data_IF_205003955530
#
_entry.id   IF_205003955530
#
_cell.length_a   1.000
_cell.length_b   1.000
_cell.length_c   1.000
_cell.angle_alpha   90.00
_cell.angle_beta   90.00
_cell.angle_gamma   90.00
#
_symmetry.space_group_name_H-M   'P 1'
#
loop_
_entity.id
_entity.type
_entity.pdbx_description
1 polymer ?
#
# COMPACT_ATOMS: atom_id res chain seq x y z
N UNK A 1 -1.41 32.30 -21.76
CA UNK A 1 -1.16 31.98 -20.44
C UNK A 1 0.04 32.92 -19.66
N UNK A 2 -0.94 33.82 -18.99
CA UNK A 2 0.82 35.04 -19.01
C UNK A 2 0.99 34.54 -17.96
N UNK A 3 1.01 33.60 -16.52
CA UNK A 3 1.76 33.50 -15.66
C UNK A 3 1.38 32.18 -15.02
N UNK A 4 2.15 31.33 -14.85
CA UNK A 4 1.38 29.89 -13.59
C UNK A 4 1.81 30.32 -12.41
N UNK A 5 0.28 29.55 -12.16
CA UNK A 5 -0.33 30.40 -10.43
C UNK A 5 -0.80 28.62 -9.61
N UNK A 6 -0.01 27.90 -10.41
CA UNK A 6 -0.47 26.93 -9.78
C UNK A 6 0.12 25.16 -10.46
N UNK A 7 0.79 24.62 -9.79
CA UNK A 7 1.12 22.72 -10.08
C UNK A 7 0.86 21.78 -9.44
N UNK A 8 1.05 20.52 -9.72
CA UNK A 8 0.82 19.12 -8.77
C UNK A 8 1.43 19.23 -7.39
N UNK A 9 2.54 19.58 -7.62
CA UNK A 9 3.44 20.04 -6.34
C UNK A 9 4.06 21.43 -5.71
N UNK A 10 2.77 22.35 -5.53
CA UNK A 10 2.99 24.01 -5.64
C UNK A 10 3.56 23.83 -3.54
N UNK A 11 3.07 22.91 -3.47
CA UNK A 11 3.24 23.18 -1.76
C UNK A 11 4.81 22.55 -1.40
N UNK A 12 5.81 22.13 -2.18
CA UNK A 12 6.35 21.35 -1.90
C UNK A 12 8.13 22.28 -0.93
N UNK A 13 8.49 21.76 -0.41
CA UNK A 13 9.50 22.26 0.77
C UNK A 13 8.98 23.29 1.08
N UNK A 14 7.71 23.85 1.70
CA UNK A 14 6.59 24.41 2.62
C UNK A 14 6.72 25.39 1.90
N UNK A 15 6.49 25.21 0.41
CA UNK A 15 6.12 26.51 -0.14
C UNK A 15 4.57 27.00 0.17
N UNK A 16 4.65 28.77 0.45
CA UNK A 16 4.03 29.50 0.74
C UNK A 16 3.81 29.74 2.70
N UNK A 17 2.62 31.00 2.52
CA UNK A 17 2.37 30.92 4.28
C UNK A 17 1.93 29.90 5.10
N UNK A 18 2.55 30.17 6.09
CA UNK A 18 1.99 28.61 6.75
C UNK A 18 0.67 29.41 7.09
N UNK A 19 -0.33 29.82 6.93
CA UNK A 19 -1.57 30.30 7.26
C UNK A 19 -2.06 29.54 6.12
N UNK A 20 -1.62 29.40 4.96
CA UNK A 20 -2.36 28.78 4.15
C UNK A 20 -2.31 27.36 3.92
N UNK A 21 -1.14 27.12 4.46
CA UNK A 21 -0.39 24.98 4.63
C UNK A 21 -1.28 24.87 5.74
N UNK A 22 -1.21 25.73 6.98
CA UNK A 22 -2.13 25.09 8.26
C UNK A 22 -3.54 24.19 7.72
N UNK A 23 -3.48 25.13 6.87
CA UNK A 23 -5.42 24.22 6.27
C UNK A 23 -5.28 22.82 6.23
N UNK A 24 -4.76 22.14 6.13
CA UNK A 24 -4.23 20.68 6.12
C UNK A 24 -5.34 20.38 7.31
N UNK A 25 -6.10 19.33 6.62
CA UNK A 25 -6.97 18.59 7.38
C UNK A 25 -6.12 18.15 8.62
N UNK A 26 -4.51 17.49 8.87
CA UNK A 26 -4.32 16.92 9.72
C UNK A 26 -4.21 17.72 10.41
N UNK A 27 -4.30 19.01 10.84
CA UNK A 27 -3.98 19.46 12.03
C UNK A 27 -5.44 20.17 12.78
N UNK A 28 -6.27 19.16 12.36
CA UNK A 28 -7.54 18.75 13.61
C UNK A 28 -7.38 18.81 14.93
N UNK A 29 -7.93 19.23 15.89
CA UNK A 29 -7.82 19.04 16.56
C UNK A 29 -6.38 19.07 17.89
N UNK A 30 -5.63 20.20 16.73
CA UNK A 30 -4.58 20.57 17.67
C UNK A 30 -3.77 22.36 17.63
N UNK A 31 -3.56 22.02 18.75
CA UNK A 31 -2.91 24.21 18.49
C UNK A 31 -2.01 24.37 17.93
N UNK A 32 -2.12 24.81 16.35
CA UNK A 32 -0.69 24.61 15.72
C UNK A 32 -0.29 25.89 15.43
N UNK A 33 -0.38 26.91 16.39
CA UNK A 33 0.29 28.45 16.39
C UNK A 33 1.63 28.39 16.11
N UNK A 34 1.87 27.58 17.50
CA UNK A 34 3.39 27.21 17.69
C UNK A 34 4.39 26.45 16.34
N UNK A 35 3.67 26.14 15.40
CA UNK A 35 4.37 25.40 14.49
C UNK A 35 4.46 26.78 13.11
N UNK A 36 4.01 27.50 13.20
CA UNK A 36 4.15 28.84 12.42
C UNK A 36 5.41 29.35 12.91
N UNK A 37 6.26 29.56 14.07
CA UNK A 37 7.30 29.76 14.41
C UNK A 37 8.31 29.04 13.87
N UNK A 38 10.14 29.84 13.56
CA UNK A 38 10.75 29.19 12.77
C UNK A 38 11.83 28.19 13.37
N UNK A 39 11.94 28.13 14.39
CA UNK A 39 12.47 27.38 15.74
C UNK A 39 11.52 26.11 15.55
N UNK A 40 10.53 25.82 15.49
CA UNK A 40 8.92 24.89 15.88
C UNK A 40 8.71 23.72 14.04
N UNK A 41 9.37 24.54 13.03
CA UNK A 41 8.89 24.11 11.95
C UNK A 41 9.28 22.57 11.77
N UNK A 42 8.21 21.94 11.00
CA UNK A 42 8.37 20.67 10.82
C UNK A 42 7.98 20.40 9.13
N UNK A 43 8.64 19.35 8.62
CA UNK A 43 8.07 19.17 7.28
C UNK A 43 8.00 17.75 6.90
N UNK A 44 7.51 16.69 6.34
CA UNK A 44 7.34 14.76 6.11
C UNK A 44 7.20 15.37 4.44
N UNK A 45 7.40 14.19 3.78
CA UNK A 45 7.11 13.51 2.59
C UNK A 45 5.65 12.36 2.69
N UNK A 46 4.92 12.98 1.99
CA UNK A 46 3.19 11.99 1.84
C UNK A 46 3.21 11.38 0.69
N UNK A 47 4.73 10.36 -0.16
CA UNK A 47 4.01 9.47 -1.50
C UNK A 47 3.03 9.01 -1.27
N UNK A 48 2.49 9.27 -2.48
CA UNK A 48 0.68 8.14 -2.53
C UNK A 48 0.57 8.13 -3.63
N UNK A 49 -0.24 6.54 -4.09
CA UNK A 49 -0.83 6.10 -5.38
C UNK A 49 -2.67 5.93 -4.99
N UNK A 50 -2.77 4.89 -5.57
CA UNK A 50 -4.11 4.75 -5.03
C UNK A 50 -4.51 3.48 -4.50
N UNK A 51 -4.96 3.30 -3.05
CA UNK A 51 -4.75 2.65 -1.86
C UNK A 51 -5.29 0.77 -2.28
N UNK A 52 -5.68 0.82 -3.40
CA UNK A 52 -5.62 -0.81 -3.90
C UNK A 52 -7.11 -1.55 -2.76
N UNK A 53 -7.84 -0.59 -1.77
CA UNK A 53 -8.44 -0.83 -0.96
C UNK A 53 -9.15 -2.30 -1.53
N UNK A 54 -9.71 -2.95 -0.20
CA UNK A 54 -10.29 -4.41 0.05
C UNK A 54 -11.82 -3.99 -0.02
N UNK A 55 -12.21 -3.26 0.91
CA UNK A 55 -13.68 -2.02 0.31
C UNK A 55 -13.63 -0.91 -0.33
N UNK A 56 -13.18 -0.81 -1.81
CA UNK A 56 -12.93 0.58 -2.54
C UNK A 56 -14.34 1.49 -3.27
N UNK A 57 -14.57 2.69 -2.36
CA UNK A 57 -15.55 3.28 -2.14
C UNK A 57 -15.75 3.69 -3.76
N UNK A 58 -14.50 3.46 -5.00
CA UNK A 58 -14.58 4.13 -6.46
C UNK A 58 -15.80 2.78 -6.89
N UNK A 59 -15.78 1.52 -6.57
CA UNK A 59 -16.04 0.25 -7.10
C UNK A 59 -17.69 0.37 -6.86
N UNK A 60 -18.20 0.74 -5.23
CA UNK A 60 -19.46 0.90 -5.08
C UNK A 60 -20.20 2.22 -5.67
N UNK A 61 -19.51 3.53 -5.94
CA UNK A 61 -19.46 4.51 -6.71
C UNK A 61 -20.18 4.75 -7.94
N UNK A 62 -19.44 3.35 -8.91
CA UNK A 62 -19.61 3.47 -10.43
C UNK A 62 -20.99 3.18 -10.79
N UNK A 63 -21.67 4.12 -11.19
CA UNK A 63 -22.71 3.76 -12.10
C UNK A 63 -23.25 2.56 -12.83
N UNK A 64 -21.72 2.20 -13.55
CA UNK A 64 -21.74 1.54 -14.97
C UNK A 64 -21.19 -0.01 -14.30
N UNK A 65 -20.73 0.32 -13.01
CA UNK A 65 -20.10 -1.49 -13.13
C UNK A 65 -18.95 -1.26 -13.47
N UNK A 66 -18.50 -0.61 -14.27
CA UNK A 66 -16.92 -0.62 -15.18
C UNK A 66 -16.28 -0.85 -13.96
N UNK A 67 -15.68 -0.39 -12.90
CA UNK A 67 -14.94 -0.53 -11.88
C UNK A 67 -14.41 -1.88 -11.06
N UNK A 68 -13.36 -3.24 -10.85
CA UNK A 68 -13.65 -4.15 -10.09
C UNK A 68 -12.27 -4.14 -9.79
N UNK A 69 -12.25 -4.88 -8.55
CA UNK A 69 -11.33 -5.78 -8.26
C UNK A 69 -10.86 -6.69 -8.31
N UNK A 70 -9.32 -7.23 -8.92
CA UNK A 70 -9.36 -8.49 -9.67
C UNK A 70 -9.07 -9.39 -8.32
N UNK A 71 -9.18 -10.76 -8.77
CA UNK A 71 -9.86 -12.09 -7.76
C UNK A 71 -8.26 -12.50 -7.81
N UNK A 72 -7.15 -12.17 -8.55
CA UNK A 72 -5.66 -13.19 -8.34
C UNK A 72 -4.55 -12.73 -7.76
N UNK A 73 -5.02 -11.30 -7.75
CA UNK A 73 -4.08 -10.31 -6.87
C UNK A 73 -4.96 -9.00 -6.44
N UNK A 74 -5.51 -8.48 -6.37
CA UNK A 74 -6.53 -7.74 -5.89
C UNK A 74 -6.20 -6.23 -6.29
N UNK A 75 -5.63 -5.79 -7.51
CA UNK A 75 -5.63 -5.33 -8.41
C UNK A 75 -6.93 -4.09 -8.40
N UNK A 76 -7.20 -3.18 -7.98
CA UNK A 76 -8.66 -2.30 -8.82
C UNK A 76 -8.06 -1.64 -10.00
N UNK A 77 -9.20 -1.61 -11.33
CA UNK A 77 -9.07 -1.11 -12.45
C UNK A 77 -10.20 -0.70 -12.46
N UNK A 78 -9.88 0.10 -13.93
CA UNK A 78 -11.46 0.97 -14.37
C UNK A 78 -11.55 0.49 -15.88
N UNK A 79 -12.55 -0.63 -16.47
CA UNK A 79 -12.48 -1.12 -17.79
C UNK A 79 -12.76 0.23 -18.62
N UNK A 80 -12.15 0.23 -19.76
CA UNK A 80 -11.91 1.21 -20.33
C UNK A 80 -13.10 1.07 -21.50
N UNK A 81 -13.35 -0.15 -21.46
CA UNK A 81 -14.51 -0.41 -22.41
C UNK A 81 -16.04 0.11 -21.84
N UNK A 82 -16.31 -0.39 -20.76
CA UNK A 82 -17.20 -1.08 -20.25
C UNK A 82 -17.35 0.65 -18.87
N UNK A 83 -16.41 1.33 -19.12
CA UNK A 83 -16.63 2.96 -18.66
C UNK A 83 -17.44 3.69 -19.40
N UNK A 84 -18.84 4.43 -18.89
CA UNK A 84 -19.11 5.80 -19.24
C UNK A 84 -19.21 6.72 -19.08
N UNK A 85 -17.61 7.22 -18.29
CA UNK A 85 -17.65 8.49 -17.94
C UNK A 85 -18.12 9.60 -17.33
N UNK A 86 -19.46 8.57 -16.26
CA UNK A 86 -20.24 8.93 -15.06
C UNK A 86 -19.57 10.07 -14.43
N UNK A 87 -18.08 9.84 -13.98
CA UNK A 87 -17.17 10.20 -13.66
C UNK A 87 -17.27 10.69 -11.57
N UNK A 88 -18.42 9.86 -11.18
CA UNK A 88 -18.82 9.93 -9.86
C UNK A 88 -17.65 8.90 -8.97
N UNK A 89 -16.99 8.32 -9.64
CA UNK A 89 -16.26 7.46 -8.98
C UNK A 89 -15.06 8.45 -8.03
N UNK A 90 -14.60 9.77 -8.99
CA UNK A 90 -13.93 10.67 -8.72
C UNK A 90 -14.12 11.72 -7.23
N UNK A 91 -15.20 11.39 -7.33
CA UNK A 91 -15.83 12.30 -6.03
C UNK A 91 -15.97 11.00 -5.13
N UNK A 92 -16.02 9.49 -5.22
CA UNK A 92 -16.04 8.34 -4.30
C UNK A 92 -15.10 7.71 -3.96
N UNK A 93 -13.83 8.59 -4.37
CA UNK A 93 -12.18 7.48 -3.98
C UNK A 93 -12.20 8.83 -3.05
N UNK A 94 -11.89 8.45 -1.79
CA UNK A 94 -11.90 9.67 -0.83
C UNK A 94 -10.04 9.77 -0.86
N UNK A 95 -9.51 9.42 -1.31
CA UNK A 95 -7.90 9.63 -1.83
C UNK A 95 -7.57 10.30 -2.96
N UNK A 96 -8.71 10.74 -3.82
CA UNK A 96 -8.76 11.60 -5.08
C UNK A 96 -7.47 10.69 -5.99
N UNK A 97 -7.68 9.73 -6.15
CA UNK A 97 -6.48 8.38 -6.99
C UNK A 97 -6.88 8.38 -8.38
N UNK A 98 -8.26 9.12 -8.08
CA UNK A 98 -8.77 8.24 -10.15
C UNK A 98 -8.76 9.99 -10.95
N UNK A 99 -8.53 9.70 -12.05
CA UNK A 99 -8.07 10.84 -12.88
C UNK A 99 -9.12 10.81 -14.09
N UNK A 100 -10.19 12.40 -14.10
CA UNK A 100 -10.68 11.97 -15.24
C UNK A 100 -10.01 12.52 -16.46
N UNK A 101 -9.91 11.51 -17.66
CA UNK A 101 -9.09 11.84 -18.64
C UNK A 101 -10.43 12.69 -19.89
N UNK A 102 -10.15 13.93 -20.12
CA UNK A 102 -11.11 14.85 -20.38
C UNK A 102 -11.15 14.98 -22.02
N UNK A 103 -10.46 13.93 -23.19
CA UNK A 103 -10.11 13.97 -23.83
C UNK A 103 -10.72 12.79 -23.92
N UNK A 104 -10.75 11.52 -23.82
CA UNK A 104 -10.94 10.50 -23.86
C UNK A 104 -12.91 10.34 -23.25
N UNK A 105 -13.03 11.12 -22.49
CA UNK A 105 -14.00 11.15 -21.52
C UNK A 105 -14.64 10.34 -20.54
N UNK A 106 -13.01 9.24 -20.77
CA UNK A 106 -13.30 8.35 -19.43
C UNK A 106 -12.34 8.24 -18.04
N UNK A 107 -12.39 7.56 -16.77
CA UNK A 107 -11.71 7.79 -15.87
C UNK A 107 -10.62 6.67 -15.72
N UNK A 108 -9.35 7.38 -15.62
CA UNK A 108 -8.11 6.46 -15.40
C UNK A 108 -7.68 6.61 -13.77
N UNK A 109 -6.69 5.68 -13.53
CA UNK A 109 -6.00 5.70 -11.81
C UNK A 109 -4.58 4.91 -11.92
N UNK A 110 -3.76 4.93 -10.46
CA UNK A 110 -2.65 3.84 -10.61
C UNK A 110 -3.72 2.64 -10.94
N UNK A 111 -2.79 1.64 -12.03
CA UNK A 111 -3.31 0.40 -12.45
C UNK A 111 -2.42 -0.52 -11.75
N UNK A 112 -1.67 -0.55 -10.33
CA UNK A 112 -0.35 -0.76 -10.05
C UNK A 112 0.55 -2.12 -10.63
N UNK A 113 0.58 -1.15 -11.53
CA UNK A 113 1.30 -1.62 -12.69
C UNK A 113 1.17 -3.05 -12.87
N UNK A 114 0.22 -3.62 -13.06
CA UNK A 114 -0.28 -4.97 -13.28
C UNK A 114 0.31 -6.07 -14.40
N UNK A 115 1.04 -5.70 -15.41
CA UNK A 115 1.22 -6.12 -16.42
C UNK A 115 2.85 -6.52 -15.93
N UNK A 116 3.55 -5.63 -15.23
CA UNK A 116 4.62 -6.36 -14.25
C UNK A 116 4.18 -7.25 -13.20
N UNK A 117 3.25 -6.99 -12.30
CA UNK A 117 2.95 -7.65 -11.46
C UNK A 117 2.84 -8.92 -11.93
N UNK A 118 1.95 -9.42 -12.80
CA UNK A 118 1.61 -10.28 -13.83
C UNK A 118 2.57 -11.39 -14.20
N UNK A 119 4.15 -11.04 -14.08
CA UNK A 119 5.01 -11.97 -13.92
C UNK A 119 5.96 -11.73 -12.74
N UNK A 120 5.47 -11.41 -11.41
CA UNK A 120 6.55 -11.06 -10.45
C UNK A 120 7.77 -10.04 -10.04
N UNK A 121 7.30 -9.33 -11.50
CA UNK A 121 8.02 -7.66 -10.80
C UNK A 121 7.44 -6.78 -10.10
N UNK A 122 8.24 -5.90 -9.47
CA UNK A 122 7.73 -4.91 -8.64
C UNK A 122 7.34 -3.43 -9.51
N UNK A 123 6.24 -2.68 -9.08
CA UNK A 123 5.78 -1.51 -9.56
C UNK A 123 7.01 -1.03 -10.23
N UNK A 124 6.73 -0.01 -11.04
CA UNK A 124 7.58 0.78 -11.81
C UNK A 124 8.20 1.81 -10.59
N UNK A 125 7.04 2.67 -9.74
CA UNK A 125 7.03 3.33 -8.84
C UNK A 125 7.81 2.84 -7.07
N UNK A 126 7.74 1.90 -6.88
CA UNK A 126 8.10 0.68 -6.26
C UNK A 126 10.28 0.45 -6.82
N UNK A 127 10.12 -0.20 -7.96
CA UNK A 127 11.68 -0.39 -8.35
C UNK A 127 12.59 1.01 -8.55
N UNK A 128 11.85 1.65 -8.57
CA UNK A 128 12.68 3.23 -9.09
C UNK A 128 12.62 3.84 -7.87
N UNK A 129 12.18 3.52 -6.39
CA UNK A 129 12.48 4.56 -5.17
C UNK A 129 13.77 4.62 -4.86
N UNK A 130 14.48 5.77 -5.12
CA UNK A 130 15.95 5.97 -4.61
C UNK A 130 16.33 5.95 -3.20
N UNK A 131 15.04 6.68 -2.56
CA UNK A 131 14.95 6.25 -0.92
C UNK A 131 15.16 4.70 -0.44
N UNK A 132 14.56 3.97 -1.35
CA UNK A 132 14.80 2.82 -1.28
C UNK A 132 13.37 2.46 0.29
N UNK A 133 12.38 2.89 0.20
CA UNK A 133 11.59 3.43 1.08
C UNK A 133 9.98 1.90 0.85
N UNK A 134 10.07 1.64 -0.19
CA UNK A 134 8.74 0.61 -0.58
C UNK A 134 9.13 -0.75 -0.37
N UNK A 135 8.43 -1.04 -0.07
CA UNK A 135 8.48 -2.94 0.05
C UNK A 135 6.70 -3.43 -0.83
N UNK A 136 7.16 -4.51 -1.06
CA UNK A 136 5.78 -5.33 -2.28
C UNK A 136 6.14 -6.77 -1.30
N UNK A 137 5.03 -6.87 -0.78
CA UNK A 137 4.99 -8.29 -0.34
C UNK A 137 3.18 -8.75 -0.31
N UNK A 138 3.00 -9.90 -0.40
CA UNK A 138 1.04 -10.82 -0.40
C UNK A 138 0.48 -10.33 0.98
N UNK A 139 -0.67 -10.70 1.04
CA UNK A 139 -1.18 -10.06 2.00
C UNK A 139 -2.82 -11.23 2.09
N UNK A 140 -2.54 -12.42 2.66
CA UNK A 140 -3.51 -13.06 2.22
C UNK A 140 -5.08 -12.34 3.57
N UNK A 141 -6.45 -12.47 3.34
CA UNK A 141 -7.35 -12.01 3.77
C UNK A 141 -8.58 -12.34 3.69
N UNK A 142 -9.75 -12.10 4.58
CA UNK A 142 -10.52 -12.95 4.32
C UNK A 142 -11.50 -12.04 3.93
N UNK A 143 -11.91 -12.29 2.60
CA UNK A 143 -12.94 -11.61 2.01
C UNK A 143 -14.36 -11.60 2.65
N UNK A 144 -14.59 -12.18 3.11
CA UNK A 144 -16.18 -12.37 3.77
C UNK A 144 -16.21 -11.26 5.02
N UNK A 145 -14.82 -11.27 5.48
CA UNK A 145 -14.94 -10.27 7.26
C UNK A 145 -15.01 -9.00 6.36
N UNK A 146 -14.89 -8.68 5.17
CA UNK A 146 -14.23 -7.12 4.64
C UNK A 146 -15.95 -5.97 5.05
N UNK A 147 -16.62 -6.23 4.83
CA UNK A 147 -17.96 -5.84 5.19
C UNK A 147 -17.72 -5.49 7.01
N UNK A 148 -17.81 -6.40 7.89
CA UNK A 148 -17.70 -6.19 8.99
C UNK A 148 -17.10 -5.46 9.46
N UNK A 149 -15.71 -5.57 9.28
CA UNK A 149 -14.48 -5.22 9.26
C UNK A 149 -14.29 -3.25 9.13
N UNK A 150 -15.20 -2.87 8.28
CA UNK A 150 -15.09 -1.81 7.74
C UNK A 150 -16.62 -0.91 7.79
N UNK A 151 -17.55 -1.79 8.58
CA UNK A 151 -18.73 -1.30 9.11
C UNK A 151 -18.41 -1.20 10.84
N UNK A 152 -17.37 -1.38 11.65
CA UNK A 152 -17.15 -0.88 13.09
C UNK A 152 -17.95 0.13 13.55
N UNK A 153 -18.50 0.79 14.41
CA UNK A 153 -19.08 1.59 15.03
C UNK A 153 -17.49 2.66 15.26
N UNK A 154 -16.60 2.60 15.88
CA UNK A 154 -15.66 3.64 15.90
C UNK A 154 -14.68 3.43 14.89
N UNK A 155 -14.21 4.64 14.70
CA UNK A 155 -13.13 4.90 13.24
C UNK A 155 -11.77 3.86 13.68
N UNK A 156 -12.04 4.67 15.18
CA UNK A 156 -10.20 4.39 15.28
C UNK A 156 -9.66 2.61 15.90
N UNK A 157 -10.89 1.66 15.70
CA UNK A 157 -11.12 0.18 15.90
C UNK A 157 -10.38 0.14 14.41
N UNK A 158 -10.93 0.75 13.23
CA UNK A 158 -10.45 0.63 11.76
C UNK A 158 -9.54 -0.07 11.71
N UNK A 159 -8.59 0.68 12.32
CA UNK A 159 -6.63 -0.14 12.23
C UNK A 159 -6.90 -1.69 12.90
N UNK A 160 -7.56 -1.80 13.21
CA UNK A 160 -7.17 -3.49 14.44
C UNK A 160 -8.06 -4.04 13.33
N UNK A 161 -9.35 -3.75 13.34
CA UNK A 161 -10.27 -4.99 12.28
C UNK A 161 -9.61 -4.91 10.75
N UNK A 162 -8.80 -4.26 10.48
CA UNK A 162 -8.15 -4.60 9.53
C UNK A 162 -7.15 -5.53 9.41
N UNK A 163 -5.94 -5.54 10.41
CA UNK A 163 -5.07 -6.60 10.81
C UNK A 163 -6.26 -7.66 11.42
N UNK A 164 -7.05 -7.55 11.67
CA UNK A 164 -7.48 -9.40 12.39
C UNK A 164 -8.59 -9.51 10.71
N UNK A 165 -8.57 -9.26 9.78
CA UNK A 165 -8.89 -9.22 8.36
C UNK A 165 -7.90 -10.32 7.96
N UNK A 166 -6.57 -9.77 7.61
CA UNK A 166 -5.35 -10.03 7.28
C UNK A 166 -4.86 -11.62 7.87
N UNK A 167 -4.83 -12.73 7.36
CA UNK A 167 -4.73 -13.78 7.72
C UNK A 167 -2.92 -14.30 7.59
N UNK A 168 -2.61 -14.91 8.85
CA UNK A 168 -1.56 -15.82 9.17
C UNK A 168 -1.02 -16.66 8.10
N UNK A 169 0.18 -16.36 7.14
CA UNK A 169 0.42 -17.19 5.93
C UNK A 169 1.01 -18.34 6.47
N UNK A 170 1.42 -18.29 7.71
CA UNK A 170 2.51 -19.81 8.11
C UNK A 170 1.22 -20.73 8.57
N UNK A 171 -0.05 -20.23 9.22
CA UNK A 171 -0.91 -21.07 10.00
C UNK A 171 -1.09 -22.61 9.02
N UNK A 172 -0.78 -23.24 9.67
CA UNK A 172 -1.46 -24.77 8.59
C UNK A 172 -3.17 -24.79 8.11
N UNK A 173 -3.67 -24.16 8.86
CA UNK A 173 -5.33 -24.29 8.98
C UNK A 173 -5.82 -22.91 7.55
N UNK A 174 -4.66 -22.16 7.80
CA UNK A 174 -5.11 -20.82 6.42
C UNK A 174 -4.48 -21.51 5.31
N UNK A 175 -3.01 -21.96 5.19
CA UNK A 175 -2.24 -22.75 4.13
C UNK A 175 -3.74 -23.54 3.12
N UNK A 176 -4.23 -24.05 4.20
CA UNK A 176 -5.84 -25.03 3.47
C UNK A 176 -6.23 -24.62 3.01
N UNK A 177 -6.92 -24.18 4.10
CA UNK A 177 -8.36 -23.21 3.06
C UNK A 177 -7.95 -22.24 2.06
N UNK A 178 -6.61 -21.39 2.04
CA UNK A 178 -5.83 -20.56 0.93
C UNK A 178 -6.03 -21.51 -0.39
N UNK A 179 -5.59 -22.95 -0.22
CA UNK A 179 -5.38 -23.77 -1.85
C UNK A 179 -6.79 -24.17 -2.12
N UNK A 180 -7.51 -24.81 -0.98
CA UNK A 180 -9.21 -24.78 -1.32
C UNK A 180 -9.74 -24.10 -2.02
N UNK A 181 -9.51 -22.29 -1.82
CA UNK A 181 -9.68 -21.27 -2.40
C UNK A 181 -9.49 -20.78 -3.51
N UNK A 182 -8.65 -21.75 -4.33
CA UNK A 182 -7.11 -21.61 -5.38
C UNK A 182 -6.60 -20.36 -5.51
N UNK A 183 -5.85 -20.31 -4.21
CA UNK A 183 -4.74 -19.37 -4.20
C UNK A 183 -3.26 -19.95 -4.61
N UNK A 184 -2.89 -20.04 -5.66
CA UNK A 184 -1.60 -20.73 -6.29
C UNK A 184 -0.47 -20.90 -4.84
N UNK A 185 0.20 -22.00 -5.14
CA UNK A 185 1.34 -22.22 -3.60
C UNK A 185 2.46 -21.45 -4.04
N UNK A 186 2.96 -20.77 -4.78
CA UNK A 186 3.45 -19.66 -4.98
C UNK A 186 3.68 -18.55 -4.36
N UNK A 187 2.24 -18.31 -4.24
CA UNK A 187 1.49 -16.94 -3.81
C UNK A 187 1.37 -16.76 -1.93
N UNK A 188 1.22 -18.38 -2.01
CA UNK A 188 1.20 -18.44 -0.12
C UNK A 188 3.03 -18.33 0.31
N UNK A 189 3.58 -19.41 -0.73
CA UNK A 189 5.10 -19.40 -0.43
C UNK A 189 5.42 -17.73 -0.37
N UNK A 190 5.07 -16.76 -1.24
CA UNK A 190 5.65 -15.18 -1.34
C UNK A 190 4.80 -14.64 0.06
N UNK A 191 3.96 -15.10 0.39
CA UNK A 191 3.05 -14.22 1.73
C UNK A 191 3.90 -14.85 2.64
N UNK A 192 4.50 -16.22 3.38
CA UNK A 192 5.47 -16.68 4.25
C UNK A 192 6.10 -15.90 4.09
N UNK A 193 7.32 -14.73 3.48
CA UNK A 193 8.13 -14.28 3.56
C UNK A 193 8.01 -12.53 2.94
N UNK A 194 6.10 -12.36 3.14
CA UNK A 194 5.90 -11.24 2.80
C UNK A 194 7.03 -9.98 3.72
N UNK A 195 7.45 -8.60 3.12
CA UNK A 195 7.94 -7.81 4.40
C UNK A 195 6.71 -6.60 4.63
N UNK A 196 5.70 -6.95 3.67
CA UNK A 196 4.65 -6.30 4.35
C UNK A 196 3.54 -6.91 5.43
N UNK A 197 3.73 -7.97 5.59
CA UNK A 197 3.09 -8.92 6.36
C UNK A 197 4.12 -8.54 7.78
N UNK A 198 5.53 -8.77 7.72
CA UNK A 198 6.01 -8.62 9.03
C UNK A 198 6.47 -6.82 9.56
N UNK A 199 5.80 -5.73 8.65
CA UNK A 199 5.52 -4.19 9.18
C UNK A 199 4.66 -4.33 9.44
N UNK A 200 3.59 -4.58 9.25
CA UNK A 200 2.16 -4.31 9.19
C UNK A 200 1.46 -5.89 10.74
N UNK A 201 1.94 -6.52 10.36
CA UNK A 201 1.39 -7.69 11.55
C UNK A 201 2.18 -7.87 12.75
N UNK A 202 3.96 -8.00 12.52
CA UNK A 202 4.85 -8.68 13.06
C UNK A 202 5.73 -7.45 14.09
N UNK A 203 5.78 -6.76 13.31
CA UNK A 203 6.46 -5.79 13.72
C UNK A 203 5.48 -4.01 14.46
N UNK A 204 4.32 -4.16 13.82
CA UNK A 204 3.60 -2.71 13.58
C UNK A 204 3.96 -2.00 14.08
N UNK A 205 4.34 -1.61 12.66
CA UNK A 205 5.52 -0.63 12.07
C UNK A 205 4.62 0.15 11.25
N UNK A 206 4.13 -0.40 10.36
CA UNK A 206 3.19 -0.15 9.28
C UNK A 206 1.37 0.33 9.79
N UNK A 207 0.96 1.38 9.24
CA UNK A 207 -0.08 1.78 9.48
C UNK A 207 -0.78 2.25 8.14
N UNK A 208 -2.30 1.90 8.08
CA UNK A 208 -2.76 2.29 7.26
C UNK A 208 -3.14 4.02 6.78
N UNK A 209 -3.10 4.23 5.68
CA UNK A 209 -3.51 5.89 5.45
C UNK A 209 -4.78 5.89 5.50
N UNK A 210 -4.95 6.87 6.54
CA UNK A 210 -6.69 7.48 6.48
C UNK A 210 -7.52 6.30 6.58
N UNK A 211 -7.58 5.09 8.23
CA UNK A 211 -8.54 4.19 8.07
C UNK A 211 -9.78 4.33 8.08
N UNK A 212 -10.17 5.80 8.67
CA UNK A 212 -11.37 6.25 8.99
C UNK A 212 -12.30 6.08 7.74
N UNK A 213 -11.69 6.23 6.73
CA UNK A 213 -12.37 6.42 5.36
C UNK A 213 -13.04 4.68 4.98
N UNK A 214 -12.96 3.89 5.63
CA UNK A 214 -13.68 2.85 5.57
C UNK A 214 -13.74 2.23 4.55
N UNK A 215 -12.42 2.38 4.05
CA UNK A 215 -12.20 1.58 2.86
C UNK A 215 -11.20 0.53 2.24
N UNK A 216 -10.87 0.52 3.93
CA UNK A 216 -9.81 -1.16 4.06
C UNK A 216 -8.19 -0.67 3.04
N UNK A 217 -7.40 0.10 3.42
CA UNK A 217 -6.37 0.54 2.40
C UNK A 217 -5.66 -0.51 2.42
N UNK A 218 -4.74 -0.57 1.35
CA UNK A 218 -3.78 -1.68 0.84
C UNK A 218 -2.35 -1.05 1.41
N UNK A 219 -2.10 0.27 0.86
CA UNK A 219 -0.43 0.68 1.14
C UNK A 219 -0.42 1.41 2.32
N UNK A 220 0.42 0.97 3.30
CA UNK A 220 0.55 1.19 4.43
C UNK A 220 2.12 1.99 4.47
N UNK A 221 2.04 2.48 5.29
CA UNK A 221 3.15 3.31 6.05
C UNK A 221 3.49 3.75 7.22
N UNK A 222 5.05 3.60 7.67
CA UNK A 222 5.87 3.05 8.44
C UNK A 222 5.98 4.78 8.86
N UNK A 223 5.39 5.47 9.88
CA UNK A 223 5.99 6.82 10.42
C UNK A 223 6.64 7.55 10.41
N UNK A 224 7.27 8.84 9.95
CA UNK A 224 8.65 9.13 9.63
C UNK A 224 9.01 9.49 11.52
N UNK A 225 10.51 8.98 11.98
CA UNK A 225 11.14 10.30 13.06
C UNK A 225 11.19 11.46 12.57
N UNK A 226 11.68 12.26 13.28
CA UNK A 226 12.25 13.60 13.26
C UNK A 226 13.06 14.24 14.04
N UNK A 227 13.66 15.09 13.88
CA UNK A 227 14.44 15.69 14.77
C UNK A 227 14.14 16.17 15.87
N UNK A 228 14.58 16.71 17.00
CA UNK A 228 14.24 16.83 18.32
C UNK A 228 13.69 18.32 18.37
N UNK A 229 12.57 18.43 19.52
CA UNK A 229 12.46 19.81 19.39
C UNK A 229 13.34 20.63 20.20
N UNK A 230 13.02 21.84 20.08
CA UNK A 230 13.55 22.88 20.41
C UNK A 230 13.81 23.13 21.87
N UNK A 231 14.61 22.75 22.61
CA UNK A 231 14.85 22.55 23.82
C UNK A 231 15.51 23.84 24.52
N UNK A 232 15.24 24.37 25.91
CA UNK A 232 16.44 25.27 26.01
C UNK A 232 17.59 25.23 26.75
N UNK A 233 18.52 23.95 26.57
CA UNK A 233 19.67 23.45 27.14
C UNK A 233 20.07 22.40 26.51
N UNK A 234 21.05 21.85 26.19
CA UNK A 234 21.76 20.76 25.35
C UNK A 234 21.24 19.75 25.14
N UNK A 235 19.92 19.25 26.15
CA UNK A 235 19.28 17.61 26.44
C UNK A 235 20.01 17.07 27.43
N UNK A 236 19.46 16.65 28.57
CA UNK A 236 20.46 15.43 29.28
C UNK A 236 19.98 13.91 28.39
N UNK A 237 20.62 13.05 28.67
CA UNK A 237 20.71 11.79 28.53
C UNK A 237 19.27 11.03 28.71
N UNK A 238 18.56 10.80 27.77
CA UNK A 238 17.32 10.19 28.01
C UNK A 238 17.49 8.71 28.35
N UNK A 239 16.25 7.82 28.61
CA UNK A 239 15.91 6.41 28.44
C UNK A 239 16.91 5.61 26.97
N UNK A 240 16.95 6.24 26.07
CA UNK A 240 17.58 5.85 25.10
C UNK A 240 18.97 6.28 25.15
N UNK A 241 19.82 7.03 26.04
CA UNK A 241 21.00 7.78 26.27
C UNK A 241 20.72 8.78 25.24
N UNK A 242 21.60 9.01 24.25
CA UNK A 242 22.35 10.21 23.13
C UNK A 242 20.93 9.94 21.97
N UNK A 243 20.27 8.72 22.16
CA UNK A 243 19.05 8.64 20.74
C UNK A 243 18.03 9.70 21.71
N UNK A 244 17.10 10.11 20.76
CA UNK A 244 16.23 10.93 21.17
C UNK A 244 14.50 10.19 21.60
N UNK A 245 14.34 10.49 22.42
CA UNK A 245 12.91 9.72 22.81
C UNK A 245 11.77 10.05 22.38
N UNK A 246 10.90 9.23 22.10
CA UNK A 246 9.58 9.57 21.47
C UNK A 246 9.09 11.18 21.76
N UNK A 247 8.63 11.39 22.84
CA UNK A 247 8.22 12.41 23.49
C UNK A 247 8.90 13.88 22.92
N UNK A 248 10.65 13.61 22.40
CA UNK A 248 11.26 14.71 21.97
C UNK A 248 10.96 15.22 20.58
N UNK A 249 10.07 14.17 19.79
CA UNK A 249 10.74 14.46 18.44
C UNK A 249 9.65 15.60 17.56
N UNK A 250 9.85 16.44 17.10
CA UNK A 250 9.89 17.62 16.61
C UNK A 250 8.00 17.10 15.76
N UNK A 251 8.02 16.30 14.86
CA UNK A 251 6.90 16.30 13.99
C UNK A 251 5.37 15.95 15.20
N UNK A 252 4.72 16.68 15.45
CA UNK A 252 3.31 16.07 16.28
C UNK A 252 3.01 14.88 16.21
N UNK A 253 3.14 14.07 17.53
CA UNK A 253 2.24 12.64 16.94
C UNK A 253 0.85 12.90 16.68
N UNK A 254 0.06 13.77 17.49
CA UNK A 254 -1.22 13.74 16.58
C UNK A 254 -1.51 14.18 15.40
N UNK A 255 -0.43 14.65 14.57
CA UNK A 255 -0.87 14.80 13.42
C UNK A 255 -0.29 13.99 12.25
N UNK A 256 0.34 12.92 12.77
CA UNK A 256 0.41 11.78 12.46
C UNK A 256 -0.47 10.35 12.38
N UNK A 257 -1.27 10.72 13.29
CA UNK A 257 -2.25 9.96 14.14
C UNK A 257 -3.40 10.37 13.27
N UNK A 258 -3.92 11.65 13.41
CA UNK A 258 -4.77 12.19 12.36
C UNK A 258 -4.68 11.82 10.67
N UNK A 259 -3.39 11.36 10.29
CA UNK A 259 -2.77 11.03 9.00
C UNK A 259 -3.19 9.06 9.00
N UNK A 260 -3.11 8.46 10.03
CA UNK A 260 -2.63 7.05 9.89
C UNK A 260 -3.71 6.35 11.24
N UNK A 261 -4.02 6.86 11.90
CA UNK A 261 -4.72 5.86 12.75
C UNK A 261 -6.13 6.71 13.25
N UNK A 262 -6.62 7.23 12.37
CA UNK A 262 -8.04 8.11 12.69
C UNK A 262 -7.79 8.87 14.13
N UNK A 263 -6.55 9.54 14.66
CA UNK A 263 -6.50 10.46 15.40
C UNK A 263 -6.04 9.41 17.17
N UNK A 264 -6.02 8.17 16.87
CA UNK A 264 -5.55 7.21 17.74
C UNK A 264 -3.34 7.28 18.35
N UNK A 265 -3.14 8.02 18.84
CA UNK A 265 -1.64 8.16 18.97
C UNK A 265 -1.21 6.89 19.32
N UNK A 266 -1.46 5.89 20.10
CA UNK A 266 -0.84 4.92 20.53
C UNK A 266 -0.07 3.77 19.52
N UNK A 267 -0.62 3.36 18.21
CA UNK A 267 0.11 2.78 17.01
C UNK A 267 1.08 3.81 16.83
N UNK A 268 0.87 4.92 16.54
CA UNK A 268 1.93 5.58 16.24
C UNK A 268 3.44 5.89 16.90
N UNK A 269 2.77 6.03 18.30
CA UNK A 269 3.90 5.87 19.39
C UNK A 269 4.65 4.82 19.58
N UNK A 270 3.91 3.27 19.36
CA UNK A 270 4.21 2.06 19.49
C UNK A 270 5.38 2.33 18.34
N UNK A 271 5.06 2.33 16.93
CA UNK A 271 5.87 2.14 15.79
C UNK A 271 7.10 2.98 15.99
N UNK A 272 6.94 4.44 16.61
CA UNK A 272 8.25 5.29 16.33
C UNK A 272 9.34 4.81 17.52
N UNK A 273 8.81 4.33 18.83
CA UNK A 273 9.24 3.49 20.21
C UNK A 273 9.77 2.59 19.13
N UNK A 274 9.33 1.75 18.48
CA UNK A 274 10.48 0.49 18.44
C UNK A 274 11.08 0.48 17.11
N UNK A 275 11.13 1.53 16.48
CA UNK A 275 12.28 1.85 15.55
C UNK A 275 13.34 2.82 16.30
N UNK A 276 13.02 3.32 16.90
CA UNK A 276 14.14 3.97 18.19
C UNK A 276 14.79 2.64 18.98
N UNK A 277 14.08 1.96 19.85
CA UNK A 277 14.50 0.96 20.12
C UNK A 277 15.40 -0.22 18.97
N UNK A 278 15.23 -0.30 17.85
CA UNK A 278 15.89 -0.77 17.34
C UNK A 278 17.78 0.04 17.04
N UNK A 279 17.28 1.03 17.04
CA UNK A 279 18.59 1.96 16.75
C UNK A 279 19.83 2.33 17.86
N UNK A 280 18.59 2.15 19.13
CA UNK A 280 19.33 1.88 20.10
C UNK A 280 20.21 0.64 20.24
N UNK A 281 19.54 -0.42 20.29
CA UNK A 281 20.21 -1.93 20.54
C UNK A 281 21.43 -2.01 19.22
N UNK A 282 21.11 -1.79 18.11
CA UNK A 282 22.43 -1.51 17.63
C UNK A 282 23.33 -0.50 17.37
N UNK A 283 23.12 0.25 17.84
CA UNK A 283 24.30 1.24 18.42
C UNK A 283 25.06 0.82 19.41
N UNK A 284 24.51 -0.15 20.46
CA UNK A 284 24.97 -0.55 21.60
C UNK A 284 26.46 -1.70 21.26
N UNK A 285 25.37 -2.73 19.72
CA UNK A 285 26.33 -3.53 19.18
C UNK A 285 27.31 -2.59 18.40
N UNK A 286 27.22 -2.09 17.62
CA UNK A 286 27.99 -1.49 16.37
C UNK A 286 29.00 -0.34 17.22
N UNK A 287 28.79 0.08 18.27
CA UNK A 287 29.39 1.53 18.50
C UNK A 287 30.72 0.68 19.97
N UNK A 288 29.81 0.23 20.99
CA UNK A 288 30.22 -0.31 22.33
C UNK A 288 30.76 -1.68 22.39
N UNK A 289 30.07 -2.48 21.12
CA UNK A 289 30.65 -3.58 21.49
C UNK A 289 29.36 -4.75 22.44
N UNK A 290 28.33 -4.37 22.60
CA UNK A 290 27.68 -4.79 23.35
C UNK A 290 26.39 -5.25 23.37
N UNK A 291 25.58 -6.44 24.13
CA UNK A 291 24.21 -6.42 23.59
C UNK A 291 23.67 -5.59 24.52
N UNK A 292 22.98 -4.29 24.18
CA UNK A 292 22.08 -3.93 25.25
C UNK A 292 19.72 -3.93 24.67
N UNK A 293 19.57 -4.98 25.26
CA UNK A 293 18.06 -4.95 24.70
C UNK A 293 17.33 -4.73 25.88
N UNK A 294 17.51 -3.69 26.48
CA UNK A 294 16.40 -2.93 27.60
C UNK A 294 15.46 -2.00 26.54
N UNK A 295 15.89 -1.12 25.68
CA UNK A 295 14.54 -0.33 24.95
C UNK A 295 14.57 -1.56 24.03
N UNK A 296 14.65 -2.84 23.92
CA UNK A 296 13.80 -3.44 22.91
C UNK A 296 12.50 -4.08 24.11
N UNK A 297 12.99 -4.94 24.80
CA UNK A 297 12.24 -5.50 26.31
C UNK A 297 11.17 -4.18 26.62
N UNK A 298 11.03 -2.85 26.56
CA UNK A 298 10.50 -2.14 26.52
C UNK A 298 9.62 -1.75 25.69
N UNK A 299 9.78 -2.00 24.11
CA UNK A 299 8.61 -2.04 23.55
C UNK A 299 7.72 -3.33 22.67
N UNK A 300 8.73 -4.46 23.86
CA UNK A 300 8.07 -6.50 23.42
C UNK A 300 8.52 -6.53 22.34
N UNK A 301 10.28 -5.97 21.75
CA UNK A 301 10.56 -6.92 20.83
C UNK A 301 11.72 -7.61 21.03
N UNK A 302 11.99 -8.72 20.41
CA UNK A 302 12.81 -9.57 21.20
C UNK A 302 14.03 -9.52 20.08
N UNK A 303 15.10 -9.59 20.19
CA UNK A 303 16.71 -9.66 19.34
C UNK A 303 16.58 -10.32 17.85
N UNK A 304 15.75 -11.17 17.70
CA UNK A 304 15.77 -11.59 16.26
C UNK A 304 14.54 -10.55 15.68
N UNK A 305 13.53 -10.17 16.09
CA UNK A 305 12.77 -9.10 15.56
C UNK A 305 13.72 -7.75 15.44
N UNK A 306 14.29 -7.31 15.92
CA UNK A 306 15.00 -6.24 15.71
C UNK A 306 16.19 -6.69 14.97
N UNK A 307 16.70 -7.83 14.83
CA UNK A 307 17.51 -8.18 14.22
C UNK A 307 17.30 -8.21 11.91
N UNK A 308 16.12 -8.88 12.64
CA UNK A 308 15.05 -9.21 10.91
C UNK A 308 14.62 -7.66 10.65
N UNK A 309 14.44 -6.40 11.43
CA UNK A 309 13.72 -5.29 11.41
C UNK A 309 14.72 -4.47 10.53
N UNK A 310 16.01 -4.55 11.61
CA UNK A 310 17.50 -4.01 10.87
C UNK A 310 17.52 -4.33 9.43
N UNK A 311 17.67 -5.74 8.86
CA UNK A 311 17.88 -6.42 7.61
C UNK A 311 16.91 -5.86 6.53
N UNK A 312 15.39 -5.88 6.99
CA UNK A 312 14.67 -5.70 6.23
C UNK A 312 14.62 -3.79 5.79
N UNK A 313 14.99 -3.00 6.84
CA UNK A 313 15.30 -1.36 7.21
C UNK A 313 16.21 -0.98 6.77
N UNK A 314 17.09 -1.54 7.20
CA UNK A 314 18.65 -0.88 7.15
C UNK A 314 19.62 -1.24 6.21
N UNK A 315 19.56 -3.00 6.12
CA UNK A 315 20.52 -3.04 4.49
C UNK A 315 19.59 -3.48 3.45
N UNK A 316 17.98 -3.77 3.37
CA UNK A 316 17.24 -3.80 2.83
C UNK A 316 17.38 -4.13 1.08
N UNK A 317 18.20 -5.90 1.21
CA UNK A 317 17.98 -6.12 0.10
C UNK A 317 16.83 -6.24 -0.96
N UNK A 318 17.57 -6.29 -2.54
CA UNK A 318 15.97 -5.78 -3.41
C UNK A 318 15.02 -7.25 -3.65
N UNK A 319 15.47 -8.52 -3.17
CA UNK A 319 14.89 -9.75 -2.74
C UNK A 319 13.94 -9.46 -1.44
N UNK A 320 14.72 -8.89 -0.32
CA UNK A 320 13.90 -8.51 0.74
C UNK A 320 13.10 -7.48 0.54
N UNK A 321 13.17 -6.75 -0.41
CA UNK A 321 12.04 -5.46 -0.75
C UNK A 321 10.93 -5.41 -1.15
N UNK A 322 11.38 -6.67 -2.26
CA UNK A 322 10.37 -7.07 -3.01
C UNK A 322 10.26 -8.58 -3.36
N UNK A 323 8.67 -9.15 -2.56
CA UNK A 323 8.11 -10.32 -2.45
C UNK A 323 7.57 -10.05 -3.33
N UNK A 324 6.65 -10.63 -4.71
CA UNK A 324 6.34 -10.42 -5.62
C UNK A 324 5.77 -11.49 -6.31
N UNK A 325 4.62 -12.38 -6.09
CA UNK A 325 4.86 -14.18 -6.72
C UNK A 325 4.27 -13.65 -8.25
N UNK A 326 3.97 -14.17 -9.01
CA UNK A 326 3.26 -14.54 -10.43
C UNK A 326 1.51 -14.36 -10.07
N UNK A 327 1.26 -13.40 -11.04
CA UNK A 327 -0.43 -13.64 -10.82
C UNK A 327 -0.42 -14.90 -11.51
N UNK A 328 -0.20 -16.08 -12.28
CA UNK A 328 -0.52 -17.05 -12.95
C UNK A 328 -1.57 -16.93 -13.54
N UNK A 329 -1.21 -16.34 -15.01
CA UNK A 329 -1.89 -15.93 -16.19
C UNK A 329 -2.59 -17.02 -16.91
N UNK A 330 -1.78 -18.07 -16.67
CA UNK A 330 -2.00 -19.80 -17.39
C UNK A 330 -3.22 -20.18 -16.84
N UNK A 331 -3.57 -19.87 -15.14
CA UNK A 331 -5.13 -20.50 -14.64
C UNK A 331 -5.85 -20.29 -14.85
N UNK A 332 -5.99 -18.65 -15.42
CA UNK A 332 -7.64 -18.49 -15.66
C UNK A 332 -7.69 -18.20 -17.45
N UNK A 333 -6.75 -18.56 -18.29
CA UNK A 333 -6.90 -18.49 -19.43
C UNK A 333 -5.86 -19.70 -20.44
N UNK A 334 -6.24 -19.80 -21.70
CA UNK A 334 -5.86 -20.56 -22.26
C UNK A 334 -4.31 -19.79 -22.84
N UNK A 335 -3.41 -20.35 -22.20
CA UNK A 335 -1.79 -19.26 -22.27
C UNK A 335 -1.40 -19.53 -23.37
N UNK A 336 -1.17 -20.82 -24.22
CA UNK A 336 -0.43 -21.17 -25.43
C UNK A 336 -0.89 -20.88 -26.57
N UNK A 337 -1.99 -20.33 -27.11
CA UNK A 337 -2.52 -19.62 -28.49
C UNK A 337 -2.38 -17.70 -28.28
N UNK A 338 -2.34 -17.75 -26.83
CA UNK A 338 -2.02 -16.29 -26.60
C UNK A 338 -0.69 -15.66 -27.01
N UNK A 339 0.09 -16.96 -26.28
CA UNK A 339 1.70 -16.87 -26.39
C UNK A 339 2.12 -16.51 -27.84
N UNK A 340 1.23 -17.43 -28.55
CA UNK A 340 1.66 -17.74 -30.38
C UNK A 340 0.89 -16.51 -30.95
N UNK A 341 -0.27 -15.73 -30.59
CA UNK A 341 -0.48 -14.79 -31.14
C UNK A 341 -0.91 -13.00 -30.84
N UNK A 342 -0.48 -12.81 -29.27
CA UNK A 342 -0.87 -11.86 -28.54
C UNK A 342 0.18 -10.54 -29.44
N UNK A 343 -0.49 -9.65 -29.30
CA UNK A 343 0.58 -8.35 -29.54
C UNK A 343 0.77 -7.87 -31.15
N UNK A 344 -0.11 -9.08 -32.02
CA UNK A 344 -0.37 -8.72 -33.69
C UNK A 344 -1.73 -8.14 -33.56
N UNK A 345 -1.83 -6.32 -33.42
CA UNK A 345 -3.03 -6.05 -33.39
C UNK A 345 -3.04 -5.45 -34.31
N UNK A 346 -3.39 -6.00 -35.50
CA UNK A 346 -4.24 -5.68 -36.90
C UNK A 346 -5.43 -5.23 -36.68
N UNK A 347 -5.82 -5.46 -35.66
CA UNK A 347 -7.46 -5.17 -35.56
C UNK A 347 -8.38 -6.53 -36.15
N UNK A 348 -8.13 -7.39 -35.11
CA UNK A 348 -9.24 -8.36 -35.80
C UNK A 348 -11.09 -8.27 -35.97
N UNK A 349 -11.00 -7.58 -34.25
CA UNK A 349 -12.48 -6.82 -34.40
C UNK A 349 -12.96 -7.68 -33.26
N UNK A 350 -12.48 -9.04 -32.58
CA UNK A 350 -12.99 -9.81 -32.33
C UNK A 350 -12.17 -10.44 -29.99
N UNK A 351 -12.22 -9.27 -30.04
CA UNK A 351 -11.30 -9.07 -28.61
C UNK A 351 -12.27 -8.57 -28.19
N UNK A 352 -11.90 -8.42 -26.55
CA UNK A 352 -13.23 -8.49 -25.44
C UNK A 352 -14.80 -9.20 -25.08
N UNK A 353 -15.02 -10.34 -26.26
CA UNK A 353 -16.29 -10.80 -26.07
C UNK A 353 -15.63 -12.45 -26.25
N UNK A 354 -16.57 -13.11 -25.15
CA UNK A 354 -16.71 -14.21 -25.29
C UNK A 354 -17.96 -15.11 -26.27
N UNK A 355 -18.46 -14.23 -26.91
CA UNK A 355 -19.15 -14.78 -28.26
C UNK A 355 -18.61 -14.60 -29.32
N UNK A 356 -18.00 -16.38 -29.83
CA UNK A 356 -17.45 -15.92 -31.08
C UNK A 356 -18.12 -15.54 -32.40
N UNK A 357 -19.41 -15.20 -32.43
CA UNK A 357 -20.14 -14.48 -33.36
C UNK A 357 -19.25 -12.73 -33.58
N UNK A 358 -19.50 -12.04 -34.78
CA UNK A 358 -19.17 -10.80 -34.76
C UNK A 358 -19.45 -10.27 -36.09
N UNK A 359 -19.70 -9.42 -36.23
CA UNK A 359 -20.38 -8.63 -37.31
C UNK A 359 -19.60 -8.50 -38.26
N UNK A 360 -18.71 -8.42 -38.63
CA UNK A 360 -17.24 -8.39 -39.72
C UNK A 360 -16.76 -9.76 -40.27
N UNK A 361 -17.37 -10.70 -39.61
CA UNK A 361 -17.82 -12.39 -40.16
C UNK A 361 -15.67 -12.79 -40.05
N UNK A 362 -14.85 -11.63 -38.92
CA UNK A 362 -13.55 -12.35 -38.29
C UNK A 362 -13.56 -13.01 -37.43
N UNK A 363 -12.06 -13.93 -36.98
CA UNK A 363 -11.85 -14.54 -36.33
C UNK A 363 -10.56 -13.88 -35.20
N UNK A 364 -10.59 -14.36 -34.09
CA UNK A 364 -9.36 -13.58 -33.27
C UNK A 364 -8.09 -14.48 -33.49
N UNK A 365 -7.04 -13.84 -33.83
CA UNK A 365 -5.31 -13.47 -34.23
C UNK A 365 -4.82 -15.17 -32.87
N UNK A 366 -5.51 -15.11 -31.93
CA UNK A 366 -5.23 -15.39 -30.56
C UNK A 366 -5.68 -16.62 -30.22
N UNK A 367 -6.21 -17.28 -31.19
CA UNK A 367 -7.37 -18.48 -30.44
C UNK A 367 -6.91 -19.26 -31.45
N UNK A 368 -7.63 -20.61 -31.10
CA UNK A 368 -7.71 -22.10 -31.89
C UNK A 368 -9.00 -22.20 -32.97
N UNK A 369 -9.38 -21.46 -33.90
CA UNK A 369 -10.73 -21.60 -34.39
C UNK A 369 -11.07 -23.38 -35.00
N UNK A 370 -9.87 -24.32 -35.48
CA UNK A 370 -9.72 -25.56 -36.19
C UNK A 370 -9.60 -26.45 -34.94
N UNK A 371 -11.08 -26.63 -34.84
CA UNK A 371 -11.09 -27.79 -33.04
C UNK A 371 -10.04 -29.11 -33.61
N UNK A 372 -9.79 -29.74 -32.86
CA UNK A 372 -9.51 -31.39 -32.45
C UNK A 372 -10.38 -32.30 -33.45
N UNK A 373 -10.29 -33.15 -34.43
CA UNK A 373 -10.93 -34.10 -34.78
C UNK A 373 -10.31 -35.33 -34.48
N UNK A 374 -9.31 -35.79 -33.54
CA UNK A 374 -8.65 -37.08 -33.64
C UNK A 374 -8.92 -37.05 -31.70
N UNK A 375 -10.00 -36.64 -31.28
CA UNK A 375 -10.31 -37.30 -29.99
C UNK A 375 -10.32 -38.70 -30.13
N UNK A 376 -9.68 -39.65 -29.14
CA UNK A 376 -9.92 -41.24 -28.99
C UNK A 376 -11.40 -41.23 -29.01
N UNK A 377 -12.64 -42.07 -29.65
CA UNK A 377 -13.87 -42.50 -29.11
C UNK A 377 -13.29 -43.29 -28.43
N UNK A 378 -13.94 -42.69 -26.89
CA UNK A 378 -13.71 -43.79 -25.35
C UNK A 378 -14.67 -44.69 -25.55
#
# INVERSE_FOLDING_TARGET
>A
MDKITSGPNWEEILGGEFEKRAKDQNFENMQKAMYGQFENTFMMYLPRLCEHCLNPACVATCPSGAIYKREEDGIVLIDQDKCRGWRMCITGCPYKKIYFNWKSGKSEKCIFCYPRIEAGQPTVCSETCVGRIRYLGVLLYDADAIESAASTENEKDLYQRQLDVFLDPNDPAVIEQALKDGVPQSVIDAAQQSPVYKMAMDWKLALPLHPEYRTLPMVWYVPPLSPIQSAADAGELGSNGILPDVDSLRIPVQYLANLLTAGDTQPVLLALKRMLAMRHYKRAETVDGKVDTRALEEVGLSEAQAQEMYRYLAIANYEDRFVVPSSHRELARDAFPEKSGCGFTFGDGCHGSDTKFNLFNSRRIDAVDVTSKTEPHA
#
